data_IF_432756834652
#
_entry.id   IF_432756834652
#
_cell.length_a   1.000
_cell.length_b   1.000
_cell.length_c   1.000
_cell.angle_alpha   90.00
_cell.angle_beta   90.00
_cell.angle_gamma   90.00
#
_symmetry.space_group_name_H-M   'P 1'
#
loop_
_entity.id
_entity.type
_entity.pdbx_description
1 polymer ?
#
# COMPACT_ATOMS: atom_id res chain seq x y z
N UNK A 1 17.74 -11.10 6.55
CA UNK A 1 18.42 -10.06 5.29
C UNK A 1 17.22 -9.87 4.36
N UNK A 2 17.36 -8.21 4.05
CA UNK A 2 16.23 -7.62 3.13
C UNK A 2 16.67 -7.68 1.34
N UNK A 3 16.37 -7.78 0.92
CA UNK A 3 16.45 -7.92 -0.95
C UNK A 3 15.63 -6.73 -1.34
N UNK A 4 16.71 -6.59 -2.29
CA UNK A 4 15.69 -4.76 -2.98
C UNK A 4 16.16 -5.50 -4.74
N UNK A 5 15.32 -5.50 -5.58
CA UNK A 5 15.37 -4.94 -6.90
C UNK A 5 14.45 -3.98 -7.40
N UNK A 6 15.40 -3.10 -8.22
CA UNK A 6 14.57 -2.57 -9.11
C UNK A 6 14.13 -2.68 -10.70
N UNK A 7 12.69 -2.97 -10.75
CA UNK A 7 12.41 -3.24 -11.40
C UNK A 7 10.57 -2.98 -11.91
N UNK A 8 10.08 -3.80 -12.95
CA UNK A 8 8.99 -3.62 -13.01
C UNK A 8 7.78 -4.36 -12.59
N UNK A 9 7.23 -4.45 -11.81
CA UNK A 9 6.11 -4.47 -10.75
C UNK A 9 4.96 -5.47 -11.84
N UNK A 10 5.33 -5.18 -13.42
CA UNK A 10 4.33 -5.88 -14.34
C UNK A 10 4.88 -7.09 -14.34
N UNK A 11 6.17 -7.36 -14.20
CA UNK A 11 6.91 -8.43 -14.75
C UNK A 11 7.36 -9.24 -13.70
N UNK A 12 6.67 -10.69 -13.98
CA UNK A 12 6.74 -11.69 -13.22
C UNK A 12 8.30 -12.06 -12.65
N UNK A 13 8.91 -11.57 -14.07
CA UNK A 13 10.19 -12.14 -13.42
C UNK A 13 11.26 -11.64 -12.32
N UNK A 14 10.54 -10.14 -12.29
CA UNK A 14 11.55 -9.57 -11.24
C UNK A 14 10.58 -10.20 -9.68
N UNK A 15 9.93 -10.84 -10.04
CA UNK A 15 9.38 -11.30 -8.57
C UNK A 15 9.74 -12.91 -8.18
N UNK A 16 10.18 -13.66 -9.78
CA UNK A 16 11.13 -14.59 -9.41
C UNK A 16 12.38 -14.37 -8.78
N UNK A 17 13.09 -13.54 -8.92
CA UNK A 17 14.54 -12.98 -8.72
C UNK A 17 14.38 -12.63 -7.60
N UNK A 18 13.55 -11.45 -6.98
CA UNK A 18 13.39 -11.47 -5.55
C UNK A 18 13.13 -12.31 -4.80
N UNK A 19 12.05 -12.95 -4.82
CA UNK A 19 11.57 -13.91 -3.91
C UNK A 19 12.51 -15.57 -3.74
N UNK A 20 13.42 -15.84 -4.90
CA UNK A 20 14.07 -16.89 -5.06
C UNK A 20 13.20 -17.94 -4.31
N UNK A 21 12.25 -18.48 -5.44
CA UNK A 21 11.92 -19.71 -4.66
C UNK A 21 10.92 -19.50 -3.75
N UNK A 22 10.40 -18.71 -2.93
CA UNK A 22 10.22 -17.79 -2.21
C UNK A 22 8.61 -17.42 -2.09
N UNK A 23 8.06 -17.61 -1.10
CA UNK A 23 6.68 -16.92 -0.70
C UNK A 23 6.49 -15.76 0.15
N UNK A 24 5.85 -14.51 -0.06
CA UNK A 24 5.37 -13.98 1.41
C UNK A 24 4.28 -14.28 1.80
N UNK A 25 4.50 -13.43 3.22
CA UNK A 25 3.47 -14.72 4.23
C UNK A 25 2.27 -13.66 4.06
N UNK A 26 3.02 -11.90 4.14
CA UNK A 26 2.22 -10.65 3.29
C UNK A 26 2.74 -9.62 2.27
N UNK A 27 1.64 -9.44 1.81
CA UNK A 27 1.92 -7.82 0.56
C UNK A 27 1.50 -6.75 1.40
N UNK A 28 2.55 -5.70 1.63
CA UNK A 28 1.96 -4.22 2.36
C UNK A 28 2.86 -3.47 1.37
N UNK A 29 2.38 -2.93 0.19
CA UNK A 29 2.67 -1.76 -0.87
C UNK A 29 2.18 -0.33 -0.78
N UNK A 30 2.94 0.27 -1.48
CA UNK A 30 1.99 1.75 -2.11
C UNK A 30 2.25 1.83 -3.39
N UNK A 31 1.62 1.44 -4.56
CA UNK A 31 1.30 1.17 -5.86
C UNK A 31 0.96 2.66 -6.37
N UNK A 32 2.02 2.75 -7.43
CA UNK A 32 1.43 4.11 -7.82
C UNK A 32 -0.75 4.31 -8.44
N UNK A 33 -0.39 5.86 -7.86
CA UNK A 33 -2.51 6.13 -7.74
C UNK A 33 -2.57 6.42 -9.21
N UNK A 34 -2.03 6.52 -9.90
CA UNK A 34 -2.27 7.04 -11.78
C UNK A 34 -2.76 8.55 -11.17
N UNK A 35 -2.20 9.47 -10.33
CA UNK A 35 -2.18 10.73 -9.95
C UNK A 35 -0.84 11.87 -10.04
N UNK A 36 -1.20 12.84 -10.47
CA UNK A 36 0.38 13.53 -10.58
C UNK A 36 1.19 14.07 -9.84
N UNK A 37 2.01 14.17 -9.51
CA UNK A 37 3.05 14.52 -8.24
C UNK A 37 2.77 15.89 -8.79
N UNK A 38 3.04 16.61 -9.57
CA UNK A 38 3.08 18.17 -9.65
C UNK A 38 1.08 18.86 -9.72
N UNK A 39 1.49 19.50 -8.58
CA UNK A 39 -0.09 19.93 -8.41
C UNK A 39 -1.36 19.10 -7.44
N UNK A 40 -0.91 17.86 -7.06
CA UNK A 40 -1.45 17.07 -6.44
C UNK A 40 -1.06 16.56 -5.03
N UNK A 41 0.41 16.20 -5.18
CA UNK A 41 1.19 15.68 -4.04
C UNK A 41 2.15 16.89 -3.65
N UNK A 42 3.21 17.82 -4.39
CA UNK A 42 3.77 18.79 -4.18
C UNK A 42 3.26 20.13 -5.17
N UNK A 43 2.04 20.58 -4.33
CA UNK A 43 2.36 21.64 -5.33
C UNK A 43 2.40 23.15 -4.72
N UNK A 44 2.60 23.31 -3.39
CA UNK A 44 3.31 24.48 -2.93
C UNK A 44 4.50 24.66 -2.22
N UNK A 45 5.02 23.13 -1.87
CA UNK A 45 6.30 23.13 -1.12
C UNK A 45 7.69 24.16 -1.98
N UNK A 46 8.79 23.89 -1.16
CA UNK A 46 10.06 24.60 -1.56
C UNK A 46 11.06 23.09 -2.05
N UNK A 47 9.99 21.92 -2.05
CA UNK A 47 10.70 20.72 -2.85
C UNK A 47 10.17 20.32 -3.38
N UNK A 48 10.76 20.09 -4.47
CA UNK A 48 10.02 19.91 -5.89
C UNK A 48 10.95 18.12 -6.12
N UNK A 49 9.48 17.08 -6.51
CA UNK A 49 9.67 16.08 -6.75
C UNK A 49 9.75 15.62 -8.20
N UNK A 50 9.99 14.84 -8.48
CA UNK A 50 10.39 14.61 -10.46
C UNK A 50 8.99 13.77 -9.93
N UNK A 51 8.07 13.55 -11.61
CA UNK A 51 6.91 12.61 -11.88
C UNK A 51 7.60 11.33 -11.61
N UNK A 52 6.35 10.30 -11.04
CA UNK A 52 7.08 8.53 -11.46
C UNK A 52 6.61 8.52 -12.57
N UNK A 53 7.54 7.44 -12.88
CA UNK A 53 8.08 6.88 -13.95
C UNK A 53 6.91 6.12 -15.26
N UNK A 54 5.50 5.80 -13.80
CA UNK A 54 4.46 5.50 -14.27
C UNK A 54 3.63 5.52 -13.25
N UNK A 55 1.89 5.83 -14.46
CA UNK A 55 0.19 5.96 -13.31
C UNK A 55 1.05 7.27 -12.95
N UNK A 56 1.03 8.41 -13.61
CA UNK A 56 1.39 9.81 -12.86
C UNK A 56 0.43 10.56 -13.18
N UNK A 57 -0.44 10.14 -13.75
CA UNK A 57 -2.02 10.15 -14.09
C UNK A 57 -2.20 10.22 -16.13
N UNK A 58 -0.88 9.77 -16.31
CA UNK A 58 -1.15 9.56 -17.91
C UNK A 58 -2.03 8.51 -18.03
N UNK A 59 -2.97 7.54 -17.54
CA UNK A 59 -2.94 6.32 -17.96
C UNK A 59 -4.70 6.76 -18.14
N UNK A 60 -5.65 5.64 -18.32
CA UNK A 60 -6.94 6.16 -18.46
C UNK A 60 -7.57 4.89 -17.81
N UNK A 61 -8.69 4.90 -17.59
CA UNK A 61 -9.44 4.55 -16.75
C UNK A 61 -8.83 2.86 -16.64
N UNK A 62 -9.44 2.33 -17.94
CA UNK A 62 -9.37 0.69 -18.49
C UNK A 62 -7.85 0.16 -18.01
N UNK A 63 -6.97 1.40 -18.78
CA UNK A 63 -5.56 1.26 -18.59
C UNK A 63 -5.26 0.90 -17.01
N UNK A 64 -5.45 2.03 -16.82
CA UNK A 64 -4.86 1.70 -14.59
C UNK A 64 -5.08 0.20 -14.42
N UNK A 65 -7.05 -0.22 -14.74
CA UNK A 65 -7.75 -1.26 -14.13
C UNK A 65 -6.58 -2.43 -14.74
N UNK A 66 -6.52 -2.72 -16.20
CA UNK A 66 -5.40 -3.34 -16.52
C UNK A 66 -4.04 -3.42 -15.66
N UNK A 67 -3.37 -2.47 -15.62
CA UNK A 67 -2.04 -2.08 -15.11
C UNK A 67 -2.12 -2.55 -13.40
N UNK A 68 -3.08 -2.56 -12.24
CA UNK A 68 -3.76 -3.19 -11.07
C UNK A 68 -4.01 -4.54 -11.22
N UNK A 69 -4.55 -5.21 -12.02
CA UNK A 69 -4.97 -6.52 -13.00
C UNK A 69 -3.59 -7.48 -12.90
N UNK A 70 -2.70 -6.43 -13.69
CA UNK A 70 -1.13 -7.57 -13.45
C UNK A 70 -0.40 -6.94 -12.44
N UNK A 71 -0.36 -6.55 -11.66
CA UNK A 71 0.41 -6.39 -10.09
C UNK A 71 0.03 -7.22 -9.30
N UNK A 72 -1.85 -6.88 -9.28
CA UNK A 72 -2.69 -8.04 -8.21
C UNK A 72 -2.06 -9.20 -8.69
N UNK A 73 -2.13 -9.47 -10.01
CA UNK A 73 -2.02 -11.36 -10.40
C UNK A 73 -0.51 -11.41 -9.56
N UNK A 74 0.75 -11.15 -9.75
CA UNK A 74 1.95 -11.19 -9.35
C UNK A 74 2.00 -11.09 -7.76
N UNK A 75 1.52 -10.19 -7.27
CA UNK A 75 0.87 -10.27 -6.02
C UNK A 75 0.65 -11.79 -5.47
N UNK A 76 -0.58 -12.08 -5.77
CA UNK A 76 -1.05 -13.38 -5.79
C UNK A 76 -0.65 -14.51 -5.74
N UNK A 77 0.43 -14.66 -6.46
CA UNK A 77 1.02 -15.58 -7.81
C UNK A 77 2.33 -16.08 -6.60
N UNK A 78 3.10 -14.55 -5.88
CA UNK A 78 3.98 -14.63 -5.04
C UNK A 78 4.14 -14.81 -3.52
N UNK A 79 2.84 -14.88 -3.37
CA UNK A 79 1.96 -14.96 -1.84
C UNK A 79 1.61 -16.04 -1.56
N UNK A 80 1.57 -16.42 -0.52
CA UNK A 80 1.05 -17.69 0.36
C UNK A 80 -0.17 -18.00 0.10
N UNK A 81 -1.17 -19.25 -0.12
CA UNK A 81 -2.28 -18.74 0.45
C UNK A 81 -2.74 -18.30 1.82
N UNK A 82 -3.63 -17.61 1.59
CA UNK A 82 -4.12 -16.76 2.87
C UNK A 82 -3.34 -15.66 3.05
N UNK A 83 -2.31 -15.21 2.78
CA UNK A 83 -1.74 -13.95 3.09
C UNK A 83 -2.80 -12.76 3.01
N UNK A 84 -2.49 -11.57 3.64
CA UNK A 84 -3.14 -10.73 3.44
C UNK A 84 -2.13 -9.84 2.58
N UNK A 85 -2.80 -9.03 1.55
CA UNK A 85 -2.46 -8.30 0.36
C UNK A 85 -2.84 -6.63 1.03
N UNK A 86 -2.29 -5.69 1.35
CA UNK A 86 -2.68 -4.58 1.80
C UNK A 86 -1.86 -3.37 0.93
N UNK A 87 -2.54 -2.72 0.41
CA UNK A 87 -2.60 -1.51 -0.81
C UNK A 87 -3.50 -0.35 -0.35
N UNK A 88 -2.35 0.57 -0.30
CA UNK A 88 -2.34 1.96 -0.09
C UNK A 88 -3.31 2.32 -1.32
N UNK A 89 -4.54 3.11 -1.21
CA UNK A 89 -5.41 4.04 -2.74
C UNK A 89 -5.92 5.03 -1.90
N UNK A 90 -5.91 5.70 -3.04
CA UNK A 90 -6.62 7.25 -2.54
C UNK A 90 -8.29 6.90 -3.29
N UNK A 91 -9.23 8.02 -2.31
CA UNK A 91 -10.46 7.60 -2.44
C UNK A 91 -10.95 7.78 -4.23
N UNK A 92 -10.11 8.05 -4.84
CA UNK A 92 -10.83 8.16 -5.86
C UNK A 92 -10.27 7.01 -6.97
N UNK A 93 -9.61 6.25 -6.83
CA UNK A 93 -9.52 5.23 -7.54
C UNK A 93 -9.36 3.45 -6.79
N UNK A 94 -10.81 3.97 -5.28
CA UNK A 94 -10.60 2.92 -4.20
C UNK A 94 -11.47 2.34 -4.91
N UNK A 95 -12.83 2.20 -5.84
CA UNK A 95 -14.06 1.57 -6.33
C UNK A 95 -13.15 0.62 -7.37
N UNK A 96 -12.11 1.39 -8.08
CA UNK A 96 -12.02 -0.01 -9.20
C UNK A 96 -10.91 -0.71 -8.79
N UNK A 97 -10.02 -0.35 -7.46
CA UNK A 97 -9.14 -1.16 -7.08
C UNK A 97 -9.91 -2.57 -6.32
N UNK A 98 -11.05 -2.05 -5.98
CA UNK A 98 -11.92 -2.90 -5.01
C UNK A 98 -12.27 -4.01 -6.12
N UNK A 99 -12.71 -3.85 -7.25
CA UNK A 99 -13.45 -4.14 -8.11
C UNK A 99 -12.15 -5.47 -9.11
N UNK A 100 -11.18 -4.54 -9.02
CA UNK A 100 -10.07 -5.64 -9.31
C UNK A 100 -9.43 -6.70 -8.69
N UNK A 101 -9.53 -6.54 -7.43
CA UNK A 101 -9.14 -6.92 -6.18
C UNK A 101 -9.78 -8.26 -6.03
N UNK A 102 -11.26 -7.86 -6.35
CA UNK A 102 -12.00 -8.82 -5.88
C UNK A 102 -12.13 -10.30 -7.09
N UNK A 103 -11.62 -10.23 -8.32
CA UNK A 103 -11.83 -11.05 -9.41
C UNK A 103 -10.21 -11.96 -9.13
N UNK A 104 -9.37 -11.07 -8.47
CA UNK A 104 -7.99 -12.03 -8.06
C UNK A 104 -7.46 -12.59 -6.97
N UNK A 105 -8.38 -11.91 -5.69
CA UNK A 105 -8.10 -12.47 -4.16
C UNK A 105 -9.51 -13.26 -4.40
N UNK A 106 -9.55 -13.63 -3.04
CA UNK A 106 -10.40 -14.31 -2.07
C UNK A 106 -11.53 -13.44 -1.95
N UNK A 107 -11.43 -12.38 -1.36
CA UNK A 107 -12.24 -11.32 -0.68
C UNK A 107 -11.16 -10.02 -0.13
N UNK A 108 -12.33 -9.03 -0.40
CA UNK A 108 -11.87 -7.97 0.58
C UNK A 108 -12.35 -8.18 1.73
N UNK A 109 -11.29 -8.29 2.67
CA UNK A 109 -11.07 -8.09 3.91
C UNK A 109 -11.95 -6.94 5.16
N UNK A 110 -11.14 -5.74 4.69
CA UNK A 110 -11.68 -4.82 5.35
C UNK A 110 -11.02 -3.02 4.32
N UNK A 111 -11.47 -2.37 4.26
CA UNK A 111 -11.24 -0.64 4.25
C UNK A 111 -10.31 -0.39 5.53
N UNK A 112 -9.05 0.05 5.83
CA UNK A 112 -8.36 0.52 6.62
C UNK A 112 -8.48 1.91 6.36
N UNK A 113 -8.33 3.13 7.11
CA UNK A 113 -8.69 4.53 7.10
C UNK A 113 -7.17 4.90 7.60
N UNK A 114 -6.25 5.32 7.23
CA UNK A 114 -4.83 6.12 7.45
C UNK A 114 -5.48 7.48 7.70
N UNK A 115 -5.50 8.18 9.34
CA UNK A 115 -6.16 9.39 9.67
C UNK A 115 -4.75 10.18 9.59
N UNK A 116 -4.68 11.52 8.79
CA UNK A 116 -3.59 12.39 9.02
C UNK A 116 -4.06 13.69 9.84
N UNK A 117 -2.69 13.75 10.89
CA UNK A 117 -3.35 14.96 11.59
C UNK A 117 -3.60 16.74 10.81
N UNK A 118 -3.42 16.66 9.70
CA UNK A 118 -4.01 17.47 8.34
C UNK A 118 -3.97 17.44 7.34
N UNK A 119 -5.07 18.15 6.92
CA UNK A 119 -5.72 17.82 5.70
C UNK A 119 -4.36 18.20 4.86
N UNK A 120 -4.50 17.55 3.29
CA UNK A 120 -3.77 18.07 2.26
C UNK A 120 -4.39 18.59 1.07
N UNK A 121 -3.84 18.96 0.02
CA UNK A 121 -4.87 19.46 -0.57
C UNK A 121 -6.01 19.33 -1.30
N UNK A 122 -6.90 19.72 -1.65
CA UNK A 122 -8.43 19.66 -2.07
C UNK A 122 -9.20 20.49 -2.86
N UNK A 123 -9.96 20.31 -3.67
CA UNK A 123 -11.32 21.34 -3.92
C UNK A 123 -11.90 21.95 -3.41
N UNK A 124 -12.87 21.23 -2.86
CA UNK A 124 -14.44 21.22 -2.12
C UNK A 124 -14.08 20.61 -0.82
N UNK A 125 -13.65 19.52 -0.15
CA UNK A 125 -13.09 18.90 0.81
C UNK A 125 -11.85 18.49 1.08
N UNK A 126 -11.04 19.00 2.13
CA UNK A 126 -9.66 19.08 2.09
C UNK A 126 -9.25 17.03 2.44
N UNK A 127 -8.51 16.69 1.59
CA UNK A 127 -8.21 14.89 1.75
C UNK A 127 -7.38 14.84 3.68
N UNK A 128 -7.83 14.10 4.52
CA UNK A 128 -6.68 13.71 5.59
C UNK A 128 -6.68 12.84 6.06
N UNK A 129 -6.91 11.89 4.75
CA UNK A 129 -6.67 10.31 4.82
C UNK A 129 -6.04 9.52 3.55
N UNK A 130 -5.72 8.39 3.68
CA UNK A 130 -5.57 7.67 2.62
C UNK A 130 -6.66 6.48 3.00
N UNK A 131 -6.83 5.72 2.15
CA UNK A 131 -7.50 4.02 2.32
C UNK A 131 -6.42 3.19 2.23
N UNK A 132 -6.83 1.37 3.04
CA UNK A 132 -5.78 0.64 2.99
C UNK A 132 -7.30 -0.45 2.78
N UNK A 133 -6.91 -0.77 1.02
CA UNK A 133 -7.51 -1.98 0.86
C UNK A 133 -6.97 -3.46 1.21
N UNK A 134 -7.47 -4.11 2.05
CA UNK A 134 -6.71 -5.76 3.02
C UNK A 134 -7.49 -6.78 2.13
N UNK A 135 -6.90 -7.41 1.39
CA UNK A 135 -7.19 -8.43 0.47
C UNK A 135 -6.91 -9.77 1.16
N UNK A 136 -7.56 -11.01 0.96
CA UNK A 136 -6.66 -12.40 1.27
C UNK A 136 -6.53 -13.27 -0.01
N UNK A 137 -5.23 -13.48 0.10
CA UNK A 137 -4.79 -14.75 -1.29
C UNK A 137 -5.41 -16.08 -1.04
N UNK A 138 -6.58 -16.52 -1.93
CA UNK A 138 -7.47 -17.63 -2.22
C UNK A 138 -6.91 -18.33 -1.27
N UNK A 139 -7.18 -19.96 -1.00
CA UNK A 139 -6.68 -20.96 -0.83
C UNK A 139 -6.55 -21.50 1.02
N UNK A 140 -6.33 -20.16 1.77
CA UNK A 140 -5.67 -19.97 3.15
C UNK A 140 -6.51 -19.66 4.28
N UNK A 141 -6.15 -19.52 5.65
CA UNK A 141 -6.19 -18.37 6.60
C UNK A 141 -5.15 -17.66 6.39
N UNK A 142 -5.53 -16.15 7.06
CA UNK A 142 -4.80 -15.79 7.11
C UNK A 142 -4.33 -15.31 8.51
N UNK A 143 -3.34 -14.51 8.76
CA UNK A 143 -2.37 -14.75 10.07
C UNK A 143 -3.62 -13.70 10.77
N UNK A 144 -3.80 -13.57 11.87
CA UNK A 144 -4.75 -12.57 12.84
C UNK A 144 -4.29 -12.21 14.19
N UNK A 145 -2.72 -11.19 14.73
CA UNK A 145 -2.67 -11.49 15.81
C UNK A 145 -3.22 -9.94 16.76
N UNK A 146 -4.41 -9.83 15.82
CA UNK A 146 -5.42 -8.57 16.58
C UNK A 146 -6.37 -9.37 17.30
N UNK A 147 -7.37 -10.45 16.90
CA UNK A 147 -8.32 -11.33 17.20
C UNK A 147 -9.08 -10.19 18.41
N UNK A 148 -9.63 -9.10 18.22
CA UNK A 148 -10.32 -8.06 19.40
C UNK A 148 -9.65 -8.45 20.26
N UNK A 149 -8.27 -7.65 20.43
CA UNK A 149 -7.72 -7.43 21.58
C UNK A 149 -7.07 -8.57 22.48
N UNK A 150 -7.22 -9.71 22.18
CA UNK A 150 -6.77 -11.29 22.45
C UNK A 150 -5.54 -11.06 23.36
N UNK A 151 -4.53 -10.89 22.16
CA UNK A 151 -3.13 -10.25 22.55
C UNK A 151 -2.26 -9.47 22.58
N UNK A 152 -3.62 -8.17 23.45
CA UNK A 152 -2.90 -7.31 23.96
C UNK A 152 -2.95 -6.34 23.12
N UNK A 153 -3.27 -6.20 21.07
CA UNK A 153 -3.19 -5.50 20.38
C UNK A 153 -4.73 -5.18 19.83
N UNK A 154 -5.58 -4.74 20.55
CA UNK A 154 -6.85 -3.69 20.48
C UNK A 154 -6.59 -2.90 19.03
N UNK A 155 -6.78 -3.24 17.89
CA UNK A 155 -6.83 -2.35 16.56
C UNK A 155 -8.34 -2.41 16.38
N UNK A 156 -8.52 -0.84 15.73
CA UNK A 156 -9.88 -0.54 14.56
C UNK A 156 -9.23 -0.60 13.28
N UNK A 157 -9.92 -0.23 12.68
CA UNK A 157 -9.48 -0.16 10.70
C UNK A 157 -9.17 1.28 10.47
N UNK A 158 -9.18 2.49 12.06
CA UNK A 158 -8.74 3.90 11.69
C UNK A 158 -7.81 4.02 12.28
N UNK A 159 -6.54 3.83 11.11
CA UNK A 159 -4.80 4.35 11.96
C UNK A 159 -4.68 5.79 11.87
N UNK A 160 -4.43 6.29 13.30
CA UNK A 160 -4.22 7.64 13.63
C UNK A 160 -3.09 7.51 13.80
N UNK A 161 -1.97 7.63 12.92
CA UNK A 161 -0.45 8.30 12.63
C UNK A 161 -0.24 9.55 12.24
N UNK A 162 1.09 9.68 12.60
CA UNK A 162 1.18 11.08 12.10
C UNK A 162 1.56 10.42 10.98
N UNK A 163 1.53 12.05 9.61
CA UNK A 163 2.55 12.17 8.26
C UNK A 163 3.92 12.72 8.33
N UNK A 164 4.94 12.20 7.38
CA UNK A 164 6.12 12.56 7.77
C UNK A 164 6.00 14.05 7.64
N UNK A 165 5.33 14.39 6.89
CA UNK A 165 5.11 16.02 6.66
C UNK A 165 4.84 16.88 8.10
N UNK A 166 4.72 16.26 8.66
CA UNK A 166 4.81 17.31 10.27
C UNK A 166 6.01 17.40 11.03
N UNK A 167 6.06 18.23 11.74
CA UNK A 167 7.10 19.16 12.83
C UNK A 167 7.60 17.49 13.58
N UNK A 168 8.73 17.59 13.15
CA UNK A 168 9.84 16.01 14.07
C UNK A 168 10.79 15.64 12.95
N UNK A 169 11.40 14.81 13.65
CA UNK A 169 12.42 13.99 12.71
C UNK A 169 12.21 13.01 11.58
N UNK A 170 10.68 13.10 11.37
CA UNK A 170 9.83 12.33 10.26
C UNK A 170 10.49 13.51 8.89
N UNK A 171 10.84 14.66 8.89
CA UNK A 171 10.74 15.67 7.69
C UNK A 171 11.91 15.22 7.17
N UNK A 172 12.86 14.32 7.79
CA UNK A 172 14.12 13.84 6.56
C UNK A 172 13.46 12.92 5.53
N UNK A 173 12.64 12.07 5.64
CA UNK A 173 11.98 11.50 4.62
C UNK A 173 11.55 11.86 3.67
N UNK A 174 11.27 13.05 3.69
CA UNK A 174 10.36 13.72 2.34
C UNK A 174 11.15 13.77 1.56
N UNK A 175 12.33 14.42 2.61
CA UNK A 175 13.38 14.98 1.31
C UNK A 175 13.92 13.91 0.04
N UNK A 176 13.89 12.27 0.45
CA UNK A 176 14.36 11.11 0.08
C UNK A 176 12.70 10.79 -0.91
N UNK A 177 11.22 11.00 -0.41
CA UNK A 177 9.92 10.75 -1.14
C UNK A 177 9.18 11.16 -0.58
N UNK A 178 8.61 11.95 -1.76
CA UNK A 178 7.62 12.73 -1.83
C UNK A 178 6.25 12.32 -1.11
N UNK A 179 6.34 10.80 -0.96
CA UNK A 179 4.62 10.27 -0.08
C UNK A 179 4.94 9.16 0.54
N UNK A 180 6.41 9.57 1.68
CA UNK A 180 6.70 8.60 2.47
C UNK A 180 5.62 8.03 3.35
N UNK A 181 5.26 7.16 3.85
CA UNK A 181 4.70 6.33 4.13
C UNK A 181 4.85 6.14 6.23
N UNK A 182 4.25 6.17 7.01
CA UNK A 182 4.60 6.50 8.55
C UNK A 182 5.08 5.18 8.75
N UNK A 183 6.44 4.95 9.45
CA UNK A 183 7.15 3.97 9.82
C UNK A 183 6.04 2.74 10.46
N UNK A 184 5.89 4.06 11.93
CA UNK A 184 5.30 2.71 12.76
C UNK A 184 3.80 1.92 12.30
N UNK A 185 3.25 3.04 11.66
CA UNK A 185 1.99 2.36 11.37
C UNK A 185 2.11 1.05 9.86
N UNK A 186 3.48 1.01 9.26
CA UNK A 186 3.59 -0.10 8.52
C UNK A 186 4.24 -1.38 9.65
N UNK A 187 4.55 -1.04 10.49
CA UNK A 187 5.25 -1.69 11.46
C UNK A 187 4.36 -2.60 12.06
N UNK A 188 3.11 -1.74 12.96
CA UNK A 188 2.01 -2.37 13.35
C UNK A 188 1.43 -3.19 12.04
N UNK A 189 1.22 -2.90 11.13
CA UNK A 189 0.27 -3.56 10.05
C UNK A 189 1.00 -5.33 10.07
N UNK A 190 2.70 -4.40 9.35
CA UNK A 190 3.18 -6.18 9.57
C UNK A 190 2.87 -7.06 11.13
N UNK A 191 2.79 -6.62 12.29
CA UNK A 191 3.29 -7.05 13.38
C UNK A 191 1.05 -7.57 13.39
N UNK A 192 0.36 -7.11 13.33
CA UNK A 192 -1.07 -7.58 12.93
C UNK A 192 -1.19 -8.57 12.35
N UNK A 193 -0.52 -8.76 11.13
CA UNK A 193 -1.07 -9.75 10.04
C UNK A 193 0.18 -10.74 9.49
N UNK A 194 1.35 -10.70 10.24
CA UNK A 194 2.44 -11.78 10.06
C UNK A 194 3.16 -12.28 11.14
N UNK A 195 3.69 -13.55 11.15
CA UNK A 195 4.25 -14.32 12.48
C UNK A 195 5.90 -14.14 12.28
N UNK A 196 6.27 -13.88 13.36
CA UNK A 196 7.91 -13.67 13.36
C UNK A 196 9.09 -14.66 12.33
N UNK A 197 9.73 -13.68 11.81
CA UNK A 197 10.57 -14.71 10.38
C UNK A 197 9.30 -14.46 9.02
N UNK A 198 8.46 -13.88 9.07
CA UNK A 198 7.42 -14.08 7.86
C UNK A 198 8.12 -13.18 6.99
N UNK A 199 8.13 -13.22 5.11
CA UNK A 199 8.15 -12.92 4.53
C UNK A 199 7.30 -11.70 4.31
N UNK A 200 7.69 -10.20 4.11
CA UNK A 200 6.34 -9.17 3.28
C UNK A 200 7.46 -8.80 2.02
N UNK A 201 6.56 -9.05 1.35
CA UNK A 201 6.45 -8.06 -0.18
C UNK A 201 6.10 -6.79 -0.23
N UNK A 202 6.81 -5.47 -0.55
CA UNK A 202 6.44 -4.70 -0.59
C UNK A 202 6.80 -4.49 -2.10
#
# INVERSE_FOLDING_TARGET
LHRILCGDARDPACYRILMGGEKADMVLTDMPWNVPVNGHVSGLGKIKHPEFPMASGEMGKEEFASFTTIVFQNQADFAKPGALVLEFIDWRSVAMMITVGETIFDRLMNICVWVKPSGGMGSLWRSRHELVCAFRVKGGKHANNVRLGKFGRNRTNVWEYAAPNGFGSERENLKIHPTAKNVEMLADAILDCTQRGGIVLD
#
